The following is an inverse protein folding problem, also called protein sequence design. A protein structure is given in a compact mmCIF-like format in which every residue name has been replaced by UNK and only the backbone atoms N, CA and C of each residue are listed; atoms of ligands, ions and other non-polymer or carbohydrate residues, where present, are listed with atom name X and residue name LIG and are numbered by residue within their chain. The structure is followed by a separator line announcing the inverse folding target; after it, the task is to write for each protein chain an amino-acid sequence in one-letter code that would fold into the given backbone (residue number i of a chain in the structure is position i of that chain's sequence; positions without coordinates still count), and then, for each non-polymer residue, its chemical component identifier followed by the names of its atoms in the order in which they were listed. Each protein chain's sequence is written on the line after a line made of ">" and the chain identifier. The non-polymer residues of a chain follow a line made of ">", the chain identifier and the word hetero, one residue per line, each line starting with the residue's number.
data_IF_300818422609
#
_entry.id   IF_300818422609
#
_cell.length_a   1.000
_cell.length_b   1.000
_cell.length_c   1.000
_cell.angle_alpha   90.00
_cell.angle_beta   90.00
_cell.angle_gamma   90.00
#
_symmetry.space_group_name_H-M   'P 1'
#
loop_
_entity.id
_entity.type
_entity.pdbx_description
1 polymer ?
#
# COMPACT_ATOMS: atom_id res chain seq x y z
N UNK A 1 10.20 14.02 7.70
CA UNK A 1 9.66 14.25 9.17
C UNK A 1 9.21 12.68 9.31
N UNK A 2 9.86 12.61 10.99
CA UNK A 2 9.73 11.33 11.72
C UNK A 2 8.35 11.61 12.02
N UNK A 3 7.55 10.10 11.85
CA UNK A 3 6.68 9.79 12.57
C UNK A 3 6.30 8.66 13.64
N UNK A 4 6.05 8.94 14.87
CA UNK A 4 6.15 7.94 16.12
C UNK A 4 4.99 7.27 15.85
N UNK A 5 4.61 5.96 15.53
CA UNK A 5 3.64 5.06 16.41
C UNK A 5 4.39 3.87 17.31
N UNK A 6 3.26 3.56 18.59
CA UNK A 6 3.08 2.17 19.08
C UNK A 6 1.73 1.74 19.04
N UNK A 7 1.64 0.58 19.24
CA UNK A 7 0.45 -0.30 19.44
C UNK A 7 0.82 -0.52 21.11
N UNK A 8 -0.58 -0.92 21.83
CA UNK A 8 -0.74 -1.31 23.35
C UNK A 8 -1.54 -2.59 22.98
N UNK A 9 -1.51 -3.83 23.44
CA UNK A 9 -2.24 -4.58 23.50
C UNK A 9 -1.98 -5.26 24.52
N UNK A 10 -3.04 -5.24 25.46
CA UNK A 10 -2.75 -5.70 27.35
C UNK A 10 -3.42 -7.37 26.94
N UNK A 11 -2.61 -8.40 27.16
CA UNK A 11 -3.50 -9.97 27.58
C UNK A 11 -3.88 -10.03 28.97
N UNK A 12 -4.70 -11.17 28.95
CA UNK A 12 -5.41 -11.38 29.86
C UNK A 12 -4.74 -11.69 31.04
N UNK A 13 -3.32 -11.86 31.36
CA UNK A 13 -2.29 -12.58 32.43
C UNK A 13 -1.57 -11.69 32.90
N UNK A 14 -1.93 -10.13 32.43
CA UNK A 14 -0.76 -9.10 32.95
C UNK A 14 0.70 -9.00 32.52
N UNK A 15 1.22 -10.20 31.63
CA UNK A 15 2.33 -9.81 31.61
C UNK A 15 2.42 -8.66 29.50
N UNK A 16 2.79 -7.82 29.78
CA UNK A 16 3.09 -6.48 28.50
C UNK A 16 4.06 -7.09 27.32
N UNK A 17 3.83 -7.92 26.75
CA UNK A 17 4.19 -8.53 25.32
C UNK A 17 4.78 -7.47 24.17
N UNK A 18 5.55 -6.91 24.29
CA UNK A 18 5.77 -5.91 22.76
C UNK A 18 6.13 -6.00 21.70
N UNK A 19 4.90 -5.92 20.52
CA UNK A 19 5.56 -6.47 19.19
C UNK A 19 6.54 -5.94 18.83
N UNK A 20 8.19 -6.28 18.35
CA UNK A 20 8.61 -5.61 17.81
C UNK A 20 8.08 -4.51 16.60
N UNK A 21 8.72 -4.06 16.93
CA UNK A 21 9.01 -2.17 15.89
C UNK A 21 9.55 -2.53 14.80
N UNK A 22 9.20 -3.40 13.99
CA UNK A 22 9.93 -3.23 12.31
C UNK A 22 10.27 -1.83 11.59
N UNK A 23 10.85 -1.23 11.82
CA UNK A 23 11.22 0.06 11.39
C UNK A 23 11.39 0.10 10.15
N UNK A 24 10.30 0.27 9.22
CA UNK A 24 9.92 0.63 7.63
C UNK A 24 10.66 1.88 7.89
N UNK A 25 12.45 2.01 7.53
CA UNK A 25 13.04 2.96 6.65
C UNK A 25 12.32 3.46 5.92
N UNK A 26 11.31 4.17 5.87
CA UNK A 26 11.19 5.75 5.18
C UNK A 26 12.37 6.42 3.60
N UNK A 27 13.06 5.38 3.29
CA UNK A 27 14.49 6.20 2.88
C UNK A 27 14.03 7.05 1.24
N UNK A 28 13.65 8.46 2.46
CA UNK A 28 13.76 10.23 1.23
C UNK A 28 15.00 9.55 0.52
N UNK A 29 15.29 8.78 -0.49
CA UNK A 29 16.03 8.70 -1.54
C UNK A 29 15.75 7.28 -2.37
N UNK A 30 14.80 7.38 -3.69
CA UNK A 30 14.87 6.80 -4.63
C UNK A 30 14.01 7.10 -5.73
N UNK A 31 14.08 7.71 -7.14
CA UNK A 31 12.86 8.23 -7.57
C UNK A 31 11.62 7.34 -8.10
N UNK A 32 11.71 6.38 -7.27
CA UNK A 32 10.06 5.54 -6.76
C UNK A 32 9.10 5.64 -5.65
N UNK A 33 8.13 6.36 -5.85
CA UNK A 33 7.36 6.26 -4.94
C UNK A 33 6.15 5.92 -5.21
N UNK A 34 5.41 5.48 -4.84
CA UNK A 34 3.75 5.21 -5.00
C UNK A 34 2.82 6.03 -3.76
N UNK A 35 1.84 6.66 -4.53
CA UNK A 35 0.60 7.13 -3.78
C UNK A 35 -0.61 7.15 -4.00
N UNK A 36 -1.37 6.85 -3.08
CA UNK A 36 -2.68 6.19 -3.44
C UNK A 36 -4.19 7.75 -2.92
N UNK A 37 -4.53 8.22 -4.20
CA UNK A 37 -5.58 9.12 -3.50
C UNK A 37 -6.63 9.01 -4.36
N UNK A 38 -7.81 9.82 -4.05
CA UNK A 38 -7.90 10.15 -2.74
C UNK A 38 -8.08 9.06 -1.76
N UNK A 39 -7.72 9.34 -0.44
CA UNK A 39 -7.55 8.43 1.15
C UNK A 39 -8.43 9.43 2.08
N UNK A 40 -9.42 8.90 2.53
CA UNK A 40 -9.98 8.25 2.28
C UNK A 40 -10.78 7.75 0.90
N UNK A 41 -10.98 6.82 0.13
CA UNK A 41 -11.56 6.63 -1.47
C UNK A 41 -13.17 6.25 -1.34
N UNK A 42 -13.77 6.36 -2.04
CA UNK A 42 -14.89 6.28 -2.26
C UNK A 42 -15.64 4.80 -3.60
N UNK A 43 -14.89 5.83 -4.52
CA UNK A 43 -15.15 4.68 -6.09
C UNK A 43 -13.40 4.97 -6.66
N UNK A 44 -12.81 4.26 -7.41
CA UNK A 44 -11.99 4.31 -8.21
C UNK A 44 -10.21 4.96 -7.36
N UNK A 45 -9.93 4.78 -6.59
CA UNK A 45 -9.03 5.25 -6.32
C UNK A 45 -7.34 5.23 -6.94
N UNK A 46 -7.04 6.66 -7.22
CA UNK A 46 -5.98 6.62 -8.62
C UNK A 46 -4.69 6.33 -7.12
N UNK A 47 -3.76 5.22 -7.97
CA UNK A 47 -2.45 4.55 -7.67
C UNK A 47 -1.70 5.78 -8.62
N UNK A 48 -0.90 6.20 -7.61
CA UNK A 48 0.32 7.24 -8.44
C UNK A 48 1.46 6.62 -8.29
N UNK A 49 2.18 6.69 -9.60
CA UNK A 49 3.58 5.58 -9.45
C UNK A 49 4.46 6.34 -10.22
N UNK A 50 5.66 6.82 -9.51
CA UNK A 50 6.32 7.55 -10.21
C UNK A 50 7.73 5.87 -10.44
N UNK A 51 8.16 6.34 -11.59
CA UNK A 51 9.34 4.85 -12.31
C UNK A 51 10.25 5.78 -12.81
N UNK A 52 11.81 5.54 -13.02
CA UNK A 52 12.96 6.07 -13.16
C UNK A 52 12.96 5.09 -14.74
N UNK A 53 12.51 4.05 -15.26
CA UNK A 53 12.24 3.27 -16.04
C UNK A 53 11.02 2.97 -16.89
N UNK A 54 11.01 1.83 -17.98
CA UNK A 54 9.74 1.67 -18.22
C UNK A 54 9.93 0.27 -17.38
N UNK A 55 8.82 -0.22 -16.92
CA UNK A 55 8.45 -1.60 -16.28
C UNK A 55 7.16 -2.40 -16.60
N UNK A 56 7.23 -3.51 -16.03
CA UNK A 56 6.10 -4.05 -15.82
C UNK A 56 5.71 -4.11 -14.25
N UNK A 57 4.45 -3.44 -14.07
CA UNK A 57 3.89 -3.46 -12.51
C UNK A 57 2.87 -4.42 -11.69
N UNK A 58 3.23 -5.24 -10.79
CA UNK A 58 2.25 -6.37 -10.53
C UNK A 58 1.46 -5.36 -9.11
N UNK A 59 0.20 -5.18 -9.71
CA UNK A 59 -0.61 -4.29 -8.75
C UNK A 59 -1.55 -5.03 -7.79
N UNK A 60 -1.27 -5.45 -6.50
CA UNK A 60 -2.54 -6.44 -5.64
C UNK A 60 -3.22 -5.66 -4.95
N UNK A 61 -4.47 -6.01 -4.51
CA UNK A 61 -5.02 -5.39 -3.24
C UNK A 61 -5.49 -6.73 -2.05
N UNK A 62 -4.78 -6.55 -1.31
CA UNK A 62 -5.27 -7.21 -0.27
C UNK A 62 -5.89 -7.01 0.93
N UNK A 63 -6.69 -7.76 1.88
CA UNK A 63 -7.40 -7.43 2.96
C UNK A 63 -6.22 -7.59 4.00
N UNK A 64 -6.51 -7.05 5.43
CA UNK A 64 -5.48 -7.03 6.97
C UNK A 64 -5.22 -8.06 7.64
N UNK A 65 -6.08 -9.06 6.72
CA UNK A 65 -5.46 -10.83 6.64
C UNK A 65 -4.50 -11.43 5.57
N UNK A 66 -4.28 -10.57 4.77
CA UNK A 66 -3.42 -10.69 3.30
C UNK A 66 -3.59 -11.79 2.88
N UNK A 67 -4.86 -11.78 2.54
CA UNK A 67 -6.06 -12.37 1.55
C UNK A 67 -5.66 -11.71 0.67
N UNK A 68 -5.39 -12.02 -0.84
CA UNK A 68 -5.25 -11.73 -2.59
C UNK A 68 -7.10 -11.21 -2.73
N UNK A 69 -7.37 -9.97 -3.07
CA UNK A 69 -8.67 -9.50 -3.08
C UNK A 69 -8.90 -9.42 -4.96
N UNK A 70 -7.79 -8.54 -5.13
CA UNK A 70 -7.37 -8.31 -6.71
C UNK A 70 -5.92 -8.20 -7.43
N UNK A 71 -5.41 -8.96 -8.68
CA UNK A 71 -4.21 -8.73 -8.84
C UNK A 71 -4.62 -8.46 -10.44
N UNK A 72 -3.63 -7.28 -11.07
CA UNK A 72 -3.81 -6.61 -12.11
C UNK A 72 -2.01 -6.45 -12.24
N UNK A 73 -1.83 -6.63 -13.47
CA UNK A 73 -0.66 -6.35 -14.36
C UNK A 73 -0.65 -4.55 -15.37
N UNK A 74 0.13 -3.96 -15.20
CA UNK A 74 0.40 -2.80 -15.67
C UNK A 74 1.49 -3.04 -15.76
N UNK A 75 1.60 -2.21 -17.50
CA UNK A 75 3.09 -1.51 -17.67
C UNK A 75 3.19 0.11 -17.44
N UNK A 76 3.98 0.42 -16.59
CA UNK A 76 4.59 1.45 -15.83
C UNK A 76 5.36 1.92 -17.11
N UNK A 77 5.50 3.76 -17.18
CA UNK A 77 6.73 4.15 -18.40
C UNK A 77 7.62 4.63 -17.12
N UNK A 78 8.60 5.96 -17.94
CA UNK A 78 9.10 6.35 -16.83
C UNK A 78 8.90 8.07 -16.82
N UNK A 79 8.41 8.24 -15.52
CA UNK A 79 7.78 9.36 -15.23
C UNK A 79 7.31 8.60 -14.35
N UNK A 80 6.03 10.05 -14.11
CA UNK A 80 4.72 9.59 -13.59
C UNK A 80 3.63 9.16 -14.17
N UNK A 81 2.99 7.94 -13.41
CA UNK A 81 1.50 6.95 -13.87
C UNK A 81 0.71 7.30 -13.10
N UNK A 82 -0.58 7.25 -13.26
CA UNK A 82 -1.70 7.11 -12.68
C UNK A 82 -2.34 6.13 -13.41
N UNK A 83 -2.75 5.15 -12.15
CA UNK A 83 -3.69 3.74 -12.48
C UNK A 83 -4.55 4.12 -11.78
N UNK A 84 -6.03 3.65 -12.40
CA UNK A 84 -7.36 3.56 -11.85
C UNK A 84 -7.58 2.38 -11.35
N UNK A 85 -7.66 1.93 -10.22
CA UNK A 85 -7.99 0.84 -9.36
C UNK A 85 -9.46 0.47 -9.05
N UNK A 86 -10.27 0.10 -10.56
CA UNK A 86 -11.37 0.15 -10.80
C UNK A 86 -11.96 -1.68 -10.02
N UNK A 87 -11.34 -1.96 -9.92
CA UNK A 87 -11.34 -3.53 -8.60
C UNK A 87 -12.13 -3.24 -7.42
N UNK A 88 -11.57 -2.05 -7.45
CA UNK A 88 -11.69 -1.42 -6.02
C UNK A 88 -13.04 -1.25 -5.71
N UNK A 89 -14.07 -0.94 -6.44
CA UNK A 89 -15.43 -0.61 -6.21
C UNK A 89 -16.39 -2.07 -6.14
N UNK A 90 -16.33 -3.48 -6.18
CA UNK A 90 -16.28 -4.49 -6.05
C UNK A 90 -16.27 -4.92 -4.28
N UNK A 91 -15.43 -4.04 -3.50
CA UNK A 91 -15.39 -4.10 -2.33
C UNK A 91 -15.92 -3.42 -1.17
N UNK A 92 -16.24 -4.17 0.13
CA UNK A 92 -16.71 -3.64 0.89
C UNK A 92 -16.02 -2.52 1.59
N UNK A 93 -16.76 -1.36 2.55
CA UNK A 93 -16.09 -0.47 3.15
C UNK A 93 -14.92 -1.39 3.98
N UNK A 94 -13.49 -0.83 4.41
CA UNK A 94 -12.77 -1.39 5.34
C UNK A 94 -10.96 -0.70 4.59
N UNK A 95 -10.54 -1.65 5.43
CA UNK A 95 -8.68 -1.11 5.17
C UNK A 95 -8.12 -1.91 4.37
N UNK A 96 -7.74 -1.76 3.13
CA UNK A 96 -7.00 -2.28 2.08
C UNK A 96 -5.49 -1.95 2.20
N UNK A 97 -4.64 -3.34 1.82
CA UNK A 97 -2.81 -2.98 1.87
C UNK A 97 -3.11 -3.12 -0.07
N UNK A 98 -2.72 -2.04 -0.36
CA UNK A 98 -2.31 -1.92 -1.99
C UNK A 98 -0.87 -2.35 -2.25
N UNK A 99 -0.58 -3.56 -2.75
CA UNK A 99 1.24 -3.81 -2.99
C UNK A 99 1.13 -3.69 -4.51
N UNK A 100 2.56 -3.17 -4.75
CA UNK A 100 2.77 -2.88 -5.69
C UNK A 100 4.56 -3.27 -6.15
N UNK A 101 4.60 -4.79 -6.78
CA UNK A 101 5.65 -5.11 -7.48
C UNK A 101 5.99 -4.88 -8.59
N UNK A 102 7.36 -4.35 -8.79
CA UNK A 102 8.14 -3.56 -9.93
C UNK A 102 9.61 -3.61 -9.82
N UNK A 103 10.30 -4.37 -10.80
CA UNK A 103 11.59 -3.91 -10.92
C UNK A 103 12.41 -4.43 -9.88
N UNK A 104 11.82 -6.03 -9.40
CA UNK A 104 11.67 -6.80 -8.15
C UNK A 104 12.13 -5.98 -6.96
N UNK A 105 11.14 -4.59 -7.06
CA UNK A 105 10.98 -3.95 -5.79
C UNK A 105 9.76 -4.07 -5.51
N UNK A 106 9.22 -4.48 -3.91
CA UNK A 106 7.77 -4.10 -3.72
C UNK A 106 7.37 -3.11 -2.79
N UNK A 107 6.26 -2.15 -3.07
CA UNK A 107 5.77 -1.19 -2.38
C UNK A 107 4.85 -1.04 -1.71
N UNK A 108 4.26 -0.59 -0.70
CA UNK A 108 3.04 -0.96 -0.04
C UNK A 108 2.18 0.75 0.30
N UNK A 109 0.57 0.57 0.05
CA UNK A 109 0.28 1.77 0.45
C UNK A 109 -0.93 1.22 0.91
N UNK A 110 -1.79 1.76 2.14
CA UNK A 110 -2.82 1.72 3.13
C UNK A 110 -3.75 2.35 2.10
N UNK A 111 -4.74 1.66 1.80
CA UNK A 111 -6.18 2.18 1.47
C UNK A 111 -7.13 2.33 2.66
N UNK A 112 -7.93 3.05 2.86
CA UNK A 112 -9.47 3.54 3.72
C UNK A 112 -10.41 3.32 2.54
N UNK A 113 -11.73 2.46 2.41
CA UNK A 113 -12.51 2.63 1.81
C UNK A 113 -13.66 2.81 2.65
N UNK A 114 -14.62 3.89 1.88
CA UNK A 114 -15.52 4.35 2.57
C UNK A 114 -16.92 3.88 1.83
#
# INVERSE_FOLDING_TARGET
>A
GIHYYRLKMVDNDGKIIYSKIITLRRSENNNAGISLFPNPATKNPVLSIKSAENAQASIAVLNMQGALLSLESKTIKTGDNAILLQSVNKLSAGIYNVRVLMNGKTYFTRMILQ
#
